data_IF_375527367414
#
_entry.id   IF_375527367414
#
_cell.length_a   1.000
_cell.length_b   1.000
_cell.length_c   1.000
_cell.angle_alpha   90.00
_cell.angle_beta   90.00
_cell.angle_gamma   90.00
#
_symmetry.space_group_name_H-M   'P 1'
#
loop_
_entity.id
_entity.type
_entity.pdbx_description
1 polymer ?
#
# COMPACT_ATOMS: atom_id res chain seq x y z
N UNK A 1 50.62 -21.36 6.32
CA UNK A 1 49.63 -21.93 6.75
C UNK A 1 48.99 -21.69 7.83
N UNK A 2 49.17 -21.38 9.14
CA UNK A 2 48.63 -20.87 10.63
C UNK A 2 48.01 -19.37 10.05
N UNK A 3 48.34 -18.16 9.64
CA UNK A 3 47.79 -17.39 9.10
C UNK A 3 46.41 -17.23 7.95
N UNK A 4 46.45 -18.38 6.94
CA UNK A 4 45.69 -18.95 6.31
C UNK A 4 44.79 -19.64 6.97
N UNK A 5 44.75 -20.08 8.09
CA UNK A 5 43.68 -20.65 9.07
C UNK A 5 42.95 -19.98 9.97
N UNK A 6 43.80 -18.78 10.47
CA UNK A 6 43.53 -17.96 11.08
C UNK A 6 42.40 -16.88 9.96
N UNK A 7 42.71 -16.77 9.54
CA UNK A 7 42.14 -15.96 8.11
C UNK A 7 40.50 -16.32 8.22
N UNK A 8 40.67 -17.86 7.39
CA UNK A 8 39.12 -18.52 6.97
C UNK A 8 38.54 -18.56 8.49
N UNK A 9 38.76 -18.85 9.24
CA UNK A 9 37.80 -19.12 10.57
C UNK A 9 37.66 -17.68 11.09
N UNK A 10 37.83 -16.64 10.78
CA UNK A 10 37.78 -15.24 10.66
C UNK A 10 36.09 -14.83 10.15
N UNK A 11 36.82 -15.34 8.50
CA UNK A 11 35.37 -15.15 7.63
C UNK A 11 34.35 -15.90 8.41
N UNK A 12 34.52 -17.47 8.61
CA UNK A 12 33.53 -17.94 8.70
C UNK A 12 32.86 -17.81 9.93
N UNK A 13 33.39 -17.17 11.40
CA UNK A 13 32.82 -16.55 12.11
C UNK A 13 32.27 -15.30 12.10
N UNK A 14 32.74 -14.41 10.98
CA UNK A 14 31.66 -13.03 10.46
C UNK A 14 30.48 -13.99 9.54
N UNK A 15 30.84 -14.80 8.72
CA UNK A 15 29.70 -15.04 7.85
C UNK A 15 28.28 -16.12 8.82
N UNK A 16 29.16 -16.45 9.58
CA UNK A 16 28.10 -17.23 10.98
C UNK A 16 27.30 -16.15 11.72
N UNK A 17 27.95 -15.06 11.65
CA UNK A 17 27.38 -14.47 12.97
C UNK A 17 26.34 -13.30 12.40
N UNK A 18 26.73 -12.93 10.99
CA UNK A 18 25.82 -11.97 10.24
C UNK A 18 24.55 -13.36 9.75
N UNK A 19 24.61 -14.80 9.38
CA UNK A 19 23.69 -15.39 9.13
C UNK A 19 22.80 -15.05 10.55
N UNK A 20 23.49 -15.31 11.76
CA UNK A 20 22.69 -15.61 12.90
C UNK A 20 21.80 -14.28 13.48
N UNK A 21 22.22 -13.07 12.70
CA UNK A 21 21.65 -11.83 12.95
C UNK A 21 20.38 -11.53 11.82
N UNK A 22 20.56 -12.31 10.71
CA UNK A 22 19.57 -12.64 9.82
C UNK A 22 18.31 -13.13 10.15
N UNK A 23 18.69 -14.31 10.54
CA UNK A 23 17.30 -15.11 10.97
C UNK A 23 17.06 -14.38 12.47
N UNK A 24 17.81 -14.15 13.22
CA UNK A 24 16.91 -13.30 14.16
C UNK A 24 15.93 -12.10 13.95
N UNK A 25 17.03 -11.26 12.80
CA UNK A 25 15.96 -10.03 12.27
C UNK A 25 14.48 -10.58 11.57
N UNK A 26 14.46 -11.74 10.93
CA UNK A 26 13.58 -12.05 10.24
C UNK A 26 12.49 -12.87 10.74
N UNK A 27 12.99 -13.60 12.75
CA UNK A 27 12.13 -13.31 13.90
C UNK A 27 11.29 -12.06 13.88
N UNK A 28 12.42 -11.06 13.95
CA UNK A 28 11.74 -9.85 14.86
C UNK A 28 10.43 -9.32 13.91
N UNK A 29 10.74 -9.79 12.44
CA UNK A 29 9.82 -8.89 11.77
C UNK A 29 8.33 -9.47 11.64
N UNK A 30 8.94 -11.19 12.00
CA UNK A 30 7.41 -11.86 12.06
C UNK A 30 6.85 -11.64 13.31
N UNK A 31 7.40 -11.51 14.81
CA UNK A 31 7.04 -10.95 16.23
C UNK A 31 6.07 -9.83 15.45
N UNK A 32 6.48 -8.89 14.98
CA UNK A 32 5.65 -7.30 14.65
C UNK A 32 4.53 -7.97 13.66
N UNK A 33 4.29 -8.85 12.61
CA UNK A 33 3.40 -9.16 12.07
C UNK A 33 2.16 -9.27 12.62
N UNK A 34 2.92 -10.64 14.04
CA UNK A 34 2.07 -11.04 14.88
C UNK A 34 1.47 -10.54 15.72
N UNK A 35 2.22 -9.68 15.96
CA UNK A 35 1.42 -8.18 17.24
C UNK A 35 0.63 -7.34 16.26
N UNK A 36 0.89 -7.06 15.25
CA UNK A 36 -0.29 -6.23 14.45
C UNK A 36 -1.64 -7.05 14.24
N UNK A 37 -1.16 -8.32 13.93
CA UNK A 37 -2.47 -9.12 13.68
C UNK A 37 -3.41 -9.61 14.96
N UNK A 38 -2.86 -9.38 15.80
CA UNK A 38 -3.12 -9.28 17.61
C UNK A 38 -4.00 -8.22 17.86
N UNK A 39 -3.11 -6.76 17.64
CA UNK A 39 -3.48 -5.27 17.78
C UNK A 39 -4.99 -5.27 17.16
N UNK A 40 -5.40 -5.70 15.56
CA UNK A 40 -5.78 -5.22 14.95
C UNK A 40 -7.30 -6.23 15.45
N UNK A 41 -7.05 -7.38 15.65
CA UNK A 41 -7.88 -8.67 16.17
C UNK A 41 -8.77 -7.81 17.47
N UNK A 42 -8.19 -7.38 18.54
CA UNK A 42 -8.31 -6.73 19.44
C UNK A 42 -9.45 -5.43 19.29
N UNK A 43 -9.60 -4.90 18.16
CA UNK A 43 -9.89 -3.78 18.33
C UNK A 43 -10.76 -4.45 17.18
N UNK A 44 -11.28 -5.15 16.82
CA UNK A 44 -12.62 -5.63 16.02
C UNK A 44 -13.09 -6.18 16.16
N UNK A 45 -13.07 -6.45 17.77
CA UNK A 45 -14.40 -7.12 18.86
C UNK A 45 -15.52 -6.70 19.34
N UNK A 46 -15.35 -5.18 19.65
CA UNK A 46 -16.03 -4.45 20.13
C UNK A 46 -15.48 -3.00 19.76
N UNK A 47 -16.43 -2.24 18.85
CA UNK A 47 -16.09 -0.82 18.86
C UNK A 47 -16.71 -0.38 19.58
N UNK A 48 -18.22 -0.62 20.36
CA UNK A 48 -19.03 -0.45 21.15
C UNK A 48 -18.74 -0.23 22.97
N UNK A 49 -18.02 -1.36 23.08
CA UNK A 49 -18.10 -1.56 24.51
C UNK A 49 -16.56 -1.24 25.11
N UNK A 50 -16.57 -0.39 25.58
CA UNK A 50 -15.47 -0.13 26.84
C UNK A 50 -15.05 -1.64 28.00
N UNK A 51 -13.91 -2.18 27.51
CA UNK A 51 -13.53 -3.48 28.17
C UNK A 51 -12.75 -2.90 28.87
N UNK A 52 -13.29 -2.59 30.34
CA UNK A 52 -11.93 -2.67 31.67
C UNK A 52 -10.88 -3.68 31.79
N UNK A 53 -11.19 -4.44 30.79
CA UNK A 53 -9.84 -5.71 31.04
C UNK A 53 -9.18 -6.14 29.78
N UNK A 54 -8.65 -4.73 29.03
CA UNK A 54 -7.70 -5.11 28.44
C UNK A 54 -6.50 -5.21 28.58
N UNK A 55 -5.71 -6.24 28.20
CA UNK A 55 -4.04 -5.98 28.57
C UNK A 55 -3.12 -4.95 28.15
N UNK A 56 -3.52 -4.32 26.96
CA UNK A 56 -3.34 -3.05 26.22
C UNK A 56 -3.05 -2.10 26.92
N UNK A 57 -2.42 -1.43 26.86
CA UNK A 57 -2.12 -0.01 27.14
C UNK A 57 -3.41 1.02 26.34
N UNK A 58 -3.97 1.77 27.50
CA UNK A 58 -5.27 2.47 26.60
C UNK A 58 -4.71 3.66 25.36
N UNK A 59 -3.95 3.83 25.30
CA UNK A 59 -3.17 4.64 24.32
C UNK A 59 -3.37 3.78 22.87
N UNK A 60 -2.27 2.72 22.94
CA UNK A 60 -2.14 1.57 22.06
C UNK A 60 -4.04 0.92 21.38
N UNK A 61 -4.77 1.27 22.34
CA UNK A 61 -6.09 0.67 22.21
C UNK A 61 -6.58 1.76 21.24
N UNK A 62 -6.63 2.81 21.70
CA UNK A 62 -7.31 3.81 21.04
C UNK A 62 -6.38 4.63 20.08
N UNK A 63 -5.33 4.56 19.81
CA UNK A 63 -4.61 4.48 17.98
C UNK A 63 -4.92 3.31 17.42
N UNK A 64 -5.08 2.16 17.93
CA UNK A 64 -5.29 0.73 17.08
C UNK A 64 -6.98 1.51 16.52
N UNK A 65 -7.73 1.49 17.44
CA UNK A 65 -9.05 1.95 16.71
C UNK A 65 -9.89 3.21 15.93
N UNK A 66 -8.46 4.01 16.19
CA UNK A 66 -8.01 5.10 14.88
C UNK A 66 -7.62 4.80 13.45
N UNK A 67 -7.16 3.74 13.35
CA UNK A 67 -6.73 2.59 12.49
C UNK A 67 -7.71 2.36 11.74
N UNK A 68 -8.78 0.87 12.49
CA UNK A 68 -10.22 1.09 12.26
C UNK A 68 -10.90 2.19 11.30
N UNK A 69 -11.55 2.97 12.12
CA UNK A 69 -11.73 4.42 11.80
C UNK A 69 -11.22 4.90 10.64
N UNK A 70 -10.22 5.07 9.72
CA UNK A 70 -9.41 5.42 8.73
C UNK A 70 -8.67 6.73 8.99
N UNK A 71 -8.63 7.16 10.01
CA UNK A 71 -8.01 8.12 10.48
C UNK A 71 -6.60 8.12 10.62
N UNK A 72 -5.71 7.33 10.74
CA UNK A 72 -4.21 7.43 10.80
C UNK A 72 -3.54 6.44 10.58
N UNK A 73 -2.21 6.42 10.49
CA UNK A 73 -1.12 6.01 10.15
C UNK A 73 -0.56 4.78 11.68
N UNK A 74 -0.95 3.83 12.34
CA UNK A 74 -0.11 3.35 13.45
C UNK A 74 1.10 3.04 13.50
N UNK A 75 2.23 3.44 13.62
CA UNK A 75 3.62 3.24 14.41
C UNK A 75 4.22 3.06 15.47
N UNK A 76 4.85 1.26 15.57
CA UNK A 76 5.16 0.98 17.20
C UNK A 76 6.39 0.70 16.30
N UNK A 77 7.86 1.02 17.36
CA UNK A 77 8.61 -0.09 17.92
C UNK A 77 9.17 -0.07 19.10
N UNK A 78 9.24 -1.45 18.87
CA UNK A 78 9.67 -2.41 20.15
C UNK A 78 10.69 -2.63 20.07
N UNK A 79 11.72 -2.88 21.34
CA UNK A 79 12.79 -3.67 21.61
C UNK A 79 12.15 -4.99 22.09
N UNK A 80 12.83 -5.99 21.49
CA UNK A 80 12.80 -7.28 21.54
C UNK A 80 14.15 -8.20 21.67
N UNK A 81 14.04 -8.67 23.01
CA UNK A 81 15.92 -9.30 23.33
C UNK A 81 17.21 -8.77 22.68
N UNK A 82 17.95 -8.93 21.46
CA UNK A 82 18.80 -8.76 20.80
C UNK A 82 18.87 -7.89 19.69
N UNK A 83 17.55 -7.01 19.64
CA UNK A 83 17.36 -6.52 18.34
C UNK A 83 15.84 -5.39 18.39
N UNK A 84 15.48 -4.90 17.41
CA UNK A 84 13.92 -4.41 17.44
C UNK A 84 13.25 -4.84 16.80
N UNK A 85 11.93 -4.68 16.47
CA UNK A 85 11.17 -4.39 15.24
C UNK A 85 10.22 -3.42 15.35
N UNK A 86 9.60 -2.86 14.44
CA UNK A 86 8.88 -2.01 14.12
C UNK A 86 7.87 -2.35 13.43
N UNK A 87 6.47 -1.50 13.36
CA UNK A 87 5.08 -1.85 12.37
C UNK A 87 4.58 -0.58 12.47
N UNK A 88 4.48 -0.57 10.66
CA UNK A 88 3.59 0.38 10.42
C UNK A 88 1.93 -0.39 10.10
N UNK A 89 1.11 0.16 10.59
CA UNK A 89 -0.18 -0.14 10.04
C UNK A 89 -1.02 0.96 9.37
N UNK A 90 -0.96 0.81 8.12
CA UNK A 90 -1.59 1.62 7.09
C UNK A 90 -2.98 1.26 6.61
N UNK A 91 -3.84 2.19 6.69
CA UNK A 91 -5.30 2.05 6.02
C UNK A 91 -4.72 1.74 4.30
N UNK A 92 -5.60 0.42 3.87
CA UNK A 92 -5.63 0.15 2.10
C UNK A 92 -6.63 0.68 1.57
N UNK A 93 -7.31 1.19 1.89
CA UNK A 93 -8.88 2.00 0.69
C UNK A 93 -8.63 3.49 0.58
N UNK A 94 -7.54 4.15 1.18
CA UNK A 94 -7.24 5.09 0.98
C UNK A 94 -6.48 5.52 -0.80
N UNK A 95 -6.45 3.88 -1.55
CA UNK A 95 -6.04 3.75 -2.75
C UNK A 95 -7.24 3.23 -3.50
N UNK A 96 -6.52 3.83 -4.86
CA UNK A 96 -7.12 3.30 -5.84
C UNK A 96 -7.36 1.53 -6.23
N UNK A 97 -8.58 1.11 -6.64
CA UNK A 97 -8.58 0.02 -6.86
C UNK A 97 -8.56 -0.43 -8.35
N UNK A 98 -6.66 -1.09 -8.68
CA UNK A 98 -6.60 -1.19 -10.30
C UNK A 98 -7.36 -2.00 -10.87
N UNK A 99 -8.10 -2.93 -10.40
CA UNK A 99 -9.06 -4.04 -11.32
C UNK A 99 -10.09 -3.04 -11.68
N UNK A 100 -10.80 -2.16 -11.40
CA UNK A 100 -11.87 -1.53 -10.95
C UNK A 100 -11.69 -0.10 -12.14
N UNK A 101 -10.60 0.41 -12.44
CA UNK A 101 -10.13 1.81 -13.20
C UNK A 101 -11.02 1.79 -14.38
N UNK A 102 -11.71 3.43 -14.64
CA UNK A 102 -11.97 3.34 -15.74
C UNK A 102 -10.71 4.39 -16.78
N UNK A 103 -10.64 4.29 -17.94
CA UNK A 103 -9.65 4.72 -18.84
C UNK A 103 -9.39 6.38 -18.22
N UNK A 104 -10.33 7.26 -18.05
CA UNK A 104 -10.11 8.26 -17.43
C UNK A 104 -9.62 8.18 -16.09
N UNK A 105 -9.49 7.34 -15.36
CA UNK A 105 -8.34 7.40 -13.81
C UNK A 105 -7.11 6.64 -14.39
N UNK A 106 -7.25 5.96 -15.42
CA UNK A 106 -5.75 5.98 -15.61
C UNK A 106 -4.69 6.95 -16.41
N UNK A 107 -5.71 7.60 -17.04
CA UNK A 107 -5.15 9.07 -18.18
C UNK A 107 -5.07 10.11 -16.79
N UNK A 108 -5.65 10.01 -15.77
CA UNK A 108 -5.00 11.44 -14.65
C UNK A 108 -4.18 10.84 -13.70
N UNK A 109 -4.56 9.45 -13.45
CA UNK A 109 -3.37 9.06 -12.70
C UNK A 109 -1.56 8.80 -13.51
N UNK A 110 -2.11 8.43 -14.83
CA UNK A 110 -0.47 8.63 -15.47
C UNK A 110 -0.13 10.29 -15.63
N UNK A 111 -0.87 11.46 -15.92
CA UNK A 111 -0.43 12.12 -15.56
C UNK A 111 0.28 12.78 -14.20
N UNK A 112 -0.97 12.39 -13.28
CA UNK A 112 0.28 13.00 -11.69
C UNK A 112 1.14 11.74 -11.30
N UNK A 113 1.80 11.39 -12.30
CA UNK A 113 2.85 10.52 -12.32
C UNK A 113 3.93 11.10 -13.15
N UNK A 114 3.39 12.28 -14.02
CA UNK A 114 4.30 12.48 -14.99
C UNK A 114 4.62 11.43 -16.11
N UNK A 115 3.87 10.21 -16.50
CA UNK A 115 3.97 9.87 -17.61
C UNK A 115 3.85 10.44 -19.02
N UNK A 116 4.72 10.68 -19.86
CA UNK A 116 4.29 11.33 -21.27
C UNK A 116 2.91 10.99 -22.06
N UNK A 117 1.96 11.34 -22.46
CA UNK A 117 0.72 11.22 -23.09
C UNK A 117 0.68 10.38 -23.94
N UNK A 118 1.82 10.64 -24.57
CA UNK A 118 1.86 9.87 -26.16
C UNK A 118 2.25 7.90 -25.58
N UNK A 119 2.11 7.69 -24.31
CA UNK A 119 2.44 6.30 -23.92
C UNK A 119 1.30 5.89 -22.87
N UNK A 120 0.10 6.84 -22.75
CA UNK A 120 -0.82 6.57 -22.30
C UNK A 120 -1.74 5.27 -22.90
N UNK A 121 -2.01 5.38 -23.66
CA UNK A 121 -2.87 4.49 -24.92
C UNK A 121 -1.96 2.96 -24.78
N UNK A 122 -1.11 3.12 -25.32
CA UNK A 122 -0.29 1.54 -24.70
C UNK A 122 -0.10 1.10 -23.41
N UNK A 123 -0.08 1.55 -22.44
CA UNK A 123 -0.27 1.13 -21.58
C UNK A 123 -1.23 0.60 -20.68
N UNK A 124 -2.55 1.60 -21.19
CA UNK A 124 -3.82 1.43 -21.25
C UNK A 124 -4.24 -0.01 -21.71
N UNK A 125 -4.39 0.01 -23.21
CA UNK A 125 -4.72 -0.82 -23.93
C UNK A 125 -3.69 -2.28 -23.35
N UNK A 126 -2.74 -2.14 -23.13
CA UNK A 126 -1.37 -3.49 -22.63
C UNK A 126 -2.47 -4.41 -21.25
N UNK A 127 -2.51 -2.98 -20.46
CA UNK A 127 -3.10 -3.53 -19.27
C UNK A 127 -4.96 -4.44 -19.09
N UNK A 128 -5.49 -3.29 -20.16
CA UNK A 128 -6.63 -4.12 -20.94
C UNK A 128 -6.62 -5.49 -21.22
N UNK A 129 -5.97 -5.82 -22.19
CA UNK A 129 -5.53 -7.02 -22.69
C UNK A 129 -5.05 -7.93 -21.49
N UNK A 130 -4.17 -7.34 -20.69
CA UNK A 130 -3.26 -8.23 -19.71
C UNK A 130 -4.61 -9.13 -19.09
N UNK A 131 -5.69 -8.25 -18.66
CA UNK A 131 -6.89 -8.62 -17.52
C UNK A 131 -7.82 -9.33 -18.08
N UNK A 132 -8.04 -8.99 -19.42
CA UNK A 132 -9.89 -9.09 -20.00
C UNK A 132 -9.39 -10.59 -19.96
N UNK A 133 -10.57 -11.39 -20.73
CA UNK A 133 -10.94 -12.75 -20.64
C UNK A 133 -10.84 -13.71 -22.29
N UNK A 134 -10.52 -12.43 -22.98
CA UNK A 134 -10.65 -13.11 -23.85
C UNK A 134 -8.71 -12.70 -24.81
N UNK A 135 -8.34 -13.18 -26.17
CA UNK A 135 -7.19 -12.85 -26.73
C UNK A 135 -7.61 -12.32 -27.76
N UNK A 136 -8.56 -11.02 -28.22
CA UNK A 136 -8.70 -10.20 -28.90
C UNK A 136 -7.57 -8.95 -28.45
N UNK A 137 -6.96 -8.27 -29.41
CA UNK A 137 -5.80 -7.44 -29.07
C UNK A 137 -6.34 -5.93 -28.99
N UNK A 138 -6.72 -5.19 -28.13
CA UNK A 138 -6.55 -3.60 -28.00
C UNK A 138 -6.02 -2.97 -29.17
N UNK A 139 -6.33 -2.05 -29.83
CA UNK A 139 -5.57 -1.01 -30.64
C UNK A 139 -3.98 -1.07 -30.71
N UNK A 140 -3.30 -0.53 -29.38
CA UNK A 140 -2.17 -0.65 -28.94
C UNK A 140 -1.76 -1.15 -28.01
N UNK A 141 -2.60 -2.49 -27.66
CA UNK A 141 -2.45 -3.34 -27.01
C UNK A 141 -1.34 -4.50 -27.00
N UNK A 142 -1.37 -5.71 -26.03
CA UNK A 142 -0.53 -7.03 -26.79
C UNK A 142 -1.20 -8.20 -26.06
N UNK A 143 -1.29 -9.17 -26.12
CA UNK A 143 -1.99 -10.38 -26.02
C UNK A 143 -1.10 -11.27 -25.71
N UNK A 144 -1.11 -12.51 -25.35
CA UNK A 144 0.20 -13.57 -25.43
C UNK A 144 1.02 -13.76 -26.63
N UNK A 145 0.69 -13.60 -27.49
CA UNK A 145 0.90 -13.36 -29.29
C UNK A 145 1.98 -12.55 -29.44
N UNK A 146 1.92 -11.49 -28.62
CA UNK A 146 2.82 -10.67 -28.68
C UNK A 146 4.21 -11.19 -28.90
N UNK A 147 5.34 -10.32 -29.34
CA UNK A 147 6.89 -10.82 -29.05
C UNK A 147 7.28 -10.19 -27.98
N UNK A 148 6.51 -9.64 -27.00
CA UNK A 148 7.19 -9.34 -25.97
C UNK A 148 6.49 -10.30 -24.71
N UNK A 149 6.18 -11.04 -24.96
CA UNK A 149 5.17 -12.13 -24.05
C UNK A 149 6.10 -13.14 -24.49
N UNK A 150 5.88 -13.80 -26.06
CA UNK A 150 6.53 -14.90 -26.27
C UNK A 150 8.47 -14.85 -25.75
N UNK A 151 9.17 -14.05 -25.87
CA UNK A 151 10.35 -13.96 -25.75
C UNK A 151 10.71 -13.89 -24.10
N UNK A 152 9.51 -13.89 -23.29
CA UNK A 152 10.14 -13.73 -21.98
C UNK A 152 9.67 -15.00 -21.68
N UNK A 153 8.65 -15.68 -21.80
CA UNK A 153 8.71 -17.59 -21.81
C UNK A 153 6.96 -17.25 -21.17
N UNK A 154 6.31 -16.36 -20.80
CA UNK A 154 4.96 -16.32 -20.14
C UNK A 154 3.86 -15.83 -20.98
N UNK A 155 2.46 -15.93 -21.10
CA UNK A 155 1.12 -15.65 -21.28
C UNK A 155 0.55 -14.53 -20.46
N UNK A 156 -0.41 -13.40 -21.01
CA UNK A 156 -1.47 -12.98 -20.67
C UNK A 156 -1.93 -13.43 -19.12
N UNK A 157 -2.50 -12.59 -18.36
CA UNK A 157 -2.95 -13.39 -16.89
C UNK A 157 -4.18 -14.05 -17.55
N UNK A 158 -5.22 -12.70 -18.28
CA UNK A 158 -6.38 -13.12 -18.68
C UNK A 158 -7.18 -13.20 -17.36
N UNK A 159 -6.97 -12.40 -16.54
CA UNK A 159 -7.59 -12.09 -14.89
C UNK A 159 -7.51 -11.13 -13.95
N UNK A 160 -7.60 -10.71 -12.51
CA UNK A 160 -7.99 -9.46 -11.95
C UNK A 160 -6.45 -9.42 -11.85
N UNK A 161 -5.66 -8.56 -12.01
CA UNK A 161 -4.26 -8.41 -11.17
C UNK A 161 -4.66 -9.18 -9.26
N UNK A 162 -3.63 -9.95 -8.90
CA UNK A 162 -3.55 -10.14 -7.41
C UNK A 162 -2.77 -9.50 -6.40
N UNK A 163 -1.59 -8.85 -7.70
CA UNK A 163 -0.39 -7.60 -7.07
C UNK A 163 -0.93 -6.53 -8.18
N UNK A 164 -0.23 -5.25 -7.13
CA UNK A 164 0.39 -4.27 -8.15
C UNK A 164 1.72 -4.48 -8.75
N UNK A 165 2.01 -5.16 -8.29
CA UNK A 165 3.42 -5.40 -8.69
C UNK A 165 3.33 -6.42 -10.42
N UNK A 166 2.64 -6.92 -10.76
CA UNK A 166 2.33 -7.40 -11.68
C UNK A 166 2.37 -7.03 -12.56
N UNK A 167 1.66 -5.39 -12.54
CA UNK A 167 2.15 -3.93 -13.29
C UNK A 167 3.92 -4.44 -14.52
N UNK A 168 4.49 -5.16 -13.59
CA UNK A 168 6.18 -5.04 -14.22
C UNK A 168 6.54 -6.69 -15.44
N UNK A 169 5.02 -7.45 -15.30
CA UNK A 169 5.02 -8.29 -16.42
C UNK A 169 4.40 -7.51 -17.50
N UNK A 170 3.60 -6.37 -17.64
CA UNK A 170 2.96 -6.20 -18.76
C UNK A 170 3.81 -5.01 -19.55
N UNK A 171 3.61 -5.11 -20.99
CA UNK A 171 4.30 -4.43 -21.91
C UNK A 171 4.12 -3.10 -21.26
N UNK A 172 5.26 -2.29 -21.64
CA UNK A 172 5.19 -0.76 -21.58
C UNK A 172 5.71 -0.21 -20.20
N UNK A 173 4.86 -1.08 -18.81
CA UNK A 173 5.05 -1.16 -17.75
C UNK A 173 6.57 -0.99 -17.14
N UNK A 174 7.46 0.20 -16.97
CA UNK A 174 8.88 0.18 -16.43
C UNK A 174 8.60 -0.13 -15.05
N UNK A 175 9.97 -0.22 -14.02
CA UNK A 175 10.02 -0.22 -12.81
C UNK A 175 10.16 1.44 -12.58
N UNK A 176 10.38 2.24 -13.19
CA UNK A 176 10.65 3.45 -12.99
C UNK A 176 9.23 4.21 -13.07
N UNK A 177 7.87 3.71 -13.95
CA UNK A 177 6.65 4.30 -13.71
C UNK A 177 5.96 3.31 -12.86
N UNK A 178 6.22 2.70 -12.42
CA UNK A 178 5.53 1.40 -11.53
C UNK A 178 5.81 2.16 -9.64
N UNK A 179 7.38 2.15 -9.59
CA UNK A 179 7.67 2.71 -8.25
C UNK A 179 8.62 4.12 -8.36
N UNK A 180 8.60 4.84 -9.22
CA UNK A 180 8.87 6.12 -9.23
C UNK A 180 10.48 5.72 -9.66
N UNK A 181 10.89 7.13 -10.22
CA UNK A 181 12.84 6.75 -11.22
C UNK A 181 12.98 8.04 -11.86
N UNK A 182 14.07 7.60 -12.30
CA UNK A 182 14.15 8.12 -13.97
C UNK A 182 13.44 8.17 -15.20
N UNK A 183 13.13 9.17 -16.05
CA UNK A 183 12.41 8.84 -16.74
C UNK A 183 13.05 8.17 -18.10
N UNK A 184 12.41 7.55 -18.84
CA UNK A 184 13.87 7.56 -20.11
C UNK A 184 14.34 8.22 -21.08
N UNK A 185 13.65 9.12 -21.05
CA UNK A 185 14.52 10.57 -21.45
C UNK A 185 15.27 11.53 -20.62
N UNK A 186 16.33 11.26 -20.49
CA UNK A 186 17.55 11.61 -19.74
C UNK A 186 17.08 13.47 -19.23
N UNK A 187 16.38 14.59 -20.27
CA UNK A 187 15.44 15.44 -19.97
C UNK A 187 14.32 15.96 -19.46
N UNK A 188 13.89 15.03 -19.66
CA UNK A 188 12.56 14.67 -18.72
C UNK A 188 12.57 14.65 -17.05
N UNK A 189 11.13 14.62 -16.96
CA UNK A 189 11.21 15.03 -15.27
C UNK A 189 11.13 13.13 -14.81
N UNK A 190 11.76 12.79 -13.30
CA UNK A 190 11.49 11.77 -13.10
C UNK A 190 10.08 11.53 -12.73
N UNK A 191 9.53 10.26 -13.10
CA UNK A 191 8.04 9.79 -12.96
C UNK A 191 8.09 9.86 -11.49
N UNK A 192 6.81 10.22 -10.31
CA UNK A 192 6.68 9.65 -9.45
C UNK A 192 6.30 8.74 -8.88
N UNK A 193 5.71 7.66 -9.72
CA UNK A 193 5.46 6.35 -9.45
C UNK A 193 3.99 5.82 -9.07
N UNK A 194 3.05 5.13 -9.64
CA UNK A 194 2.01 5.14 -9.65
C UNK A 194 1.01 3.81 -8.66
N UNK A 195 2.38 2.86 -8.44
CA UNK A 195 2.07 2.16 -6.94
C UNK A 195 1.42 2.49 -5.75
N UNK A 196 2.06 3.81 -5.12
CA UNK A 196 1.65 4.16 -4.00
C UNK A 196 0.12 4.31 -4.00
N UNK A 197 -0.61 4.80 -5.56
CA UNK A 197 -2.04 5.41 -5.30
C UNK A 197 -2.75 3.66 -5.42
N UNK A 198 -2.21 2.92 -5.75
CA UNK A 198 -2.98 1.79 -6.44
C UNK A 198 -2.92 0.62 -5.00
N UNK A 199 -3.90 0.02 -5.24
CA UNK A 199 -4.39 -1.51 -4.37
C UNK A 199 -4.94 -2.15 -5.77
N UNK A 200 -5.06 -3.90 -5.01
CA UNK A 200 -5.97 -4.89 -5.70
C UNK A 200 -7.14 -5.07 -4.94
N UNK A 201 -7.21 -4.43 -3.67
CA UNK A 201 -8.42 -4.84 -2.57
C UNK A 201 -9.32 -3.56 -2.55
N UNK A 202 -10.12 -4.00 -2.20
CA UNK A 202 -11.38 -3.33 -1.40
C UNK A 202 -12.46 -2.96 -2.97
N UNK A 203 -13.50 -2.28 -2.71
CA UNK A 203 -14.71 -2.48 -3.40
C UNK A 203 -14.63 -1.18 -4.48
N UNK A 204 -13.04 -0.32 -4.75
CA UNK A 204 -13.10 0.63 -5.30
C UNK A 204 -13.79 1.55 -5.19
N UNK A 205 -14.25 2.44 -3.69
CA UNK A 205 -14.24 3.87 -3.27
C UNK A 205 -12.98 4.30 -2.68
N UNK A 206 -12.83 5.07 -2.73
CA UNK A 206 -11.61 6.12 -1.85
C UNK A 206 -11.99 6.48 -0.67
N UNK A 207 -11.37 6.09 0.12
CA UNK A 207 -11.20 6.21 2.03
C UNK A 207 -10.37 8.29 1.63
N UNK A 208 -11.57 9.03 1.72
CA UNK A 208 -11.04 10.43 1.45
C UNK A 208 -9.99 10.69 3.21
N UNK A 209 -10.33 9.82 4.14
CA UNK A 209 -9.90 10.34 5.40
C UNK A 209 -8.02 9.88 5.19
N UNK A 210 -7.52 9.02 4.46
CA UNK A 210 -6.30 8.26 4.39
C UNK A 210 -5.68 8.48 3.02
N UNK A 211 -6.62 8.70 2.03
CA UNK A 211 -5.94 9.12 0.54
C UNK A 211 -5.42 10.33 0.51
N UNK A 212 -4.02 9.87 -0.20
CA UNK A 212 -3.32 11.29 -0.72
C UNK A 212 -3.80 12.24 -1.58
N UNK A 213 -3.02 13.48 -2.20
CA UNK A 213 -3.82 14.30 -2.66
C UNK A 213 -3.74 14.22 -4.47
N UNK A 214 -2.72 12.82 -4.66
CA UNK A 214 -2.82 12.40 -5.82
C UNK A 214 -3.60 11.08 -5.91
N UNK A 215 -3.46 10.54 -5.08
CA UNK A 215 -4.99 9.35 -5.50
C UNK A 215 -6.10 10.18 -5.69
N UNK A 216 -6.85 11.22 -5.28
CA UNK A 216 -7.55 11.67 -4.97
C UNK A 216 -8.51 12.30 -6.03
N UNK A 217 -7.37 13.29 -6.68
CA UNK A 217 -7.12 13.71 -7.77
C UNK A 217 -7.42 12.61 -9.04
N UNK A 218 -6.52 11.17 -9.07
CA UNK A 218 -6.73 10.20 -10.00
C UNK A 218 -7.88 10.07 -9.97
N UNK A 219 -8.64 8.94 -9.03
CA UNK A 219 -9.72 8.18 -8.96
C UNK A 219 -11.02 9.41 -8.57
N UNK A 220 -11.15 9.81 -8.28
CA UNK A 220 -12.06 11.08 -8.00
C UNK A 220 -12.85 11.91 -9.40
N UNK A 221 -13.55 11.28 -9.58
CA UNK A 221 -13.94 12.38 -10.99
C UNK A 221 -14.26 13.97 -10.67
N UNK A 222 -14.27 15.25 -11.79
CA UNK A 222 -14.67 16.27 -11.21
C UNK A 222 -14.15 17.03 -9.85
N UNK A 223 -13.39 16.03 -9.23
CA UNK A 223 -12.86 16.93 -8.46
C UNK A 223 -11.55 17.61 -8.58
N UNK A 224 -11.56 19.05 -8.48
CA UNK A 224 -9.75 19.66 -8.54
C UNK A 224 -9.22 19.83 -7.19
N UNK A 225 -8.33 20.54 -7.69
CA UNK A 225 -6.87 20.56 -6.26
C UNK A 225 -7.59 21.43 -5.44
N UNK A 226 -8.39 22.68 -5.33
CA UNK A 226 -9.00 23.39 -4.15
C UNK A 226 -9.64 22.44 -3.33
N UNK A 227 -10.49 21.77 -4.38
CA UNK A 227 -11.62 20.66 -3.05
C UNK A 227 -10.72 19.44 -2.84
N UNK A 228 -9.79 19.58 -3.25
CA UNK A 228 -8.64 18.19 -2.61
C UNK A 228 -8.09 18.68 -1.05
N UNK A 229 -7.72 20.07 -1.43
CA UNK A 229 -7.38 20.88 -0.53
C UNK A 229 -8.01 21.22 0.93
N UNK A 230 -9.38 21.44 0.33
CA UNK A 230 -10.43 21.72 1.64
C UNK A 230 -10.95 20.08 2.35
N UNK A 231 -10.50 19.04 1.53
CA UNK A 231 -10.74 17.57 2.44
C UNK A 231 -9.25 17.34 3.18
N UNK A 232 -7.97 17.24 2.47
CA UNK A 232 -6.72 17.98 3.82
C UNK A 232 -7.61 19.00 4.67
N UNK A 233 -7.45 19.85 4.77
CA UNK A 233 -7.99 20.56 5.71
C UNK A 233 -8.71 20.41 6.72
N UNK A 234 -9.93 19.74 6.28
CA UNK A 234 -11.21 19.51 6.63
C UNK A 234 -10.89 18.13 7.52
N UNK A 235 -10.43 17.05 7.42
CA UNK A 235 -9.54 16.22 7.87
C UNK A 235 -8.91 16.19 9.24
N UNK A 236 -8.09 17.69 9.68
CA UNK A 236 -7.72 18.01 10.58
C UNK A 236 -8.25 18.11 11.95
N UNK A 237 -9.52 17.73 11.70
CA UNK A 237 -10.72 18.29 12.80
C UNK A 237 -10.80 19.71 12.92
N UNK A 238 -11.49 20.24 14.01
CA UNK A 238 -11.80 21.53 14.28
C UNK A 238 -10.15 22.07 14.71
N UNK A 239 -9.15 21.26 15.59
CA UNK A 239 -7.96 21.82 16.32
C UNK A 239 -6.86 21.86 14.98
N UNK A 240 -7.14 21.70 13.91
CA UNK A 240 -6.05 21.90 12.44
C UNK A 240 -5.06 20.95 12.80
N UNK A 241 -4.68 19.97 14.12
CA UNK A 241 -3.60 19.60 13.98
C UNK A 241 -3.90 17.67 13.44
N UNK A 242 -2.83 17.63 13.04
CA UNK A 242 -2.82 15.83 12.47
C UNK A 242 -2.69 14.96 13.40
N UNK A 243 -3.45 13.59 13.55
CA UNK A 243 -2.86 12.81 14.63
C UNK A 243 -3.86 12.92 15.88
N UNK A 244 -4.93 13.85 16.14
CA UNK A 244 -5.93 13.82 16.74
C UNK A 244 -6.96 13.45 17.33
N UNK A 245 -7.74 13.08 18.36
CA UNK A 245 -9.19 12.58 18.32
C UNK A 245 -10.20 12.99 17.34
N UNK A 246 -10.55 14.22 16.88
CA UNK A 246 -11.42 14.52 16.32
C UNK A 246 -10.96 14.52 14.95
N UNK A 247 -9.59 13.98 14.50
CA UNK A 247 -9.50 13.89 13.27
C UNK A 247 -10.38 12.85 12.04
N UNK A 248 -10.36 13.45 10.97
CA UNK A 248 -11.30 12.50 10.14
C UNK A 248 -12.79 13.02 9.65
N UNK A 249 -13.69 13.15 8.57
CA UNK A 249 -14.80 13.04 8.64
C UNK A 249 -15.40 11.69 9.40
N UNK A 250 -16.54 11.74 9.79
CA UNK A 250 -17.15 10.80 10.91
C UNK A 250 -18.27 9.99 9.73
N UNK A 251 -18.58 10.86 8.80
CA UNK A 251 -19.61 10.40 7.50
C UNK A 251 -19.37 10.78 5.98
N UNK A 252 -19.76 10.82 4.84
CA UNK A 252 -19.71 10.82 3.74
C UNK A 252 -20.34 12.35 3.08
N UNK A 253 -21.50 12.05 4.03
CA UNK A 253 -22.53 13.34 3.97
C UNK A 253 -21.81 14.49 5.11
N UNK A 254 -20.59 14.47 5.77
CA UNK A 254 -20.37 15.60 6.80
C UNK A 254 -19.44 16.11 5.28
N UNK A 255 -18.51 15.55 5.08
CA UNK A 255 -17.48 15.58 4.45
C UNK A 255 -17.61 16.68 2.92
N UNK A 256 -18.92 15.94 2.35
CA UNK A 256 -19.71 16.82 1.10
C UNK A 256 -19.64 17.90 1.82
N UNK A 257 -20.73 17.84 2.70
CA UNK A 257 -21.21 19.41 3.15
C UNK A 257 -19.64 20.25 3.47
N UNK A 258 -18.92 19.81 4.31
CA UNK A 258 -17.79 20.48 4.85
C UNK A 258 -16.58 20.94 4.00
N UNK A 259 -16.50 20.27 2.85
CA UNK A 259 -15.86 20.30 1.68
C UNK A 259 -16.10 20.96 0.56
N UNK A 260 -17.70 21.02 0.61
CA UNK A 260 -18.06 21.23 -0.64
C UNK A 260 -18.59 20.64 -2.16
N UNK A 261 -18.10 19.21 -1.56
CA UNK A 261 -18.05 17.87 -3.26
C UNK A 261 -18.87 18.00 -3.71
N UNK A 262 -18.75 17.91 -4.69
CA UNK A 262 -20.20 17.06 -5.64
C UNK A 262 -21.24 15.64 -5.08
N UNK A 263 -22.31 15.84 -5.13
CA UNK A 263 -23.07 15.22 -4.75
C UNK A 263 -22.88 13.85 -5.32
N UNK A 264 -22.29 13.52 -6.58
CA UNK A 264 -22.33 12.21 -7.06
C UNK A 264 -20.89 11.56 -6.61
N UNK A 265 -20.33 12.39 -5.97
CA UNK A 265 -19.38 11.48 -5.09
C UNK A 265 -19.30 10.24 -4.28
N UNK A 266 -20.34 10.58 -3.65
CA UNK A 266 -21.24 10.16 -2.73
C UNK A 266 -21.09 8.85 -2.58
N UNK A 267 -21.34 7.89 -3.92
CA UNK A 267 -20.67 6.61 -3.93
C UNK A 267 -19.53 6.22 -4.18
N UNK A 268 -18.87 6.78 -4.36
CA UNK A 268 -17.21 7.02 -5.01
C UNK A 268 -16.50 6.95 -3.55
N UNK A 269 -16.86 7.40 -2.71
CA UNK A 269 -15.97 7.47 -1.64
C UNK A 269 -16.31 7.36 -0.30
N UNK A 270 -15.84 6.77 0.40
CA UNK A 270 -15.74 6.17 2.09
C UNK A 270 -14.88 7.37 2.98
N UNK A 271 -15.72 6.91 4.46
CA UNK A 271 -14.74 8.43 5.47
C UNK A 271 -14.29 6.88 6.75
N UNK A 272 -14.68 5.82 6.15
CA UNK A 272 -14.21 4.15 6.74
C UNK A 272 -13.24 3.37 6.56
N UNK A 273 -12.57 2.72 6.67
CA UNK A 273 -11.71 1.61 6.84
C UNK A 273 -12.90 0.16 6.83
N UNK A 274 -13.00 -0.20 5.48
CA UNK A 274 -13.72 -1.36 6.31
C UNK A 274 -13.42 -2.51 6.40
N UNK A 275 -12.43 -2.88 5.28
CA UNK A 275 -12.01 -4.69 5.69
C UNK A 275 -10.40 -4.55 5.62
N UNK A 276 -9.75 -3.65 4.87
CA UNK A 276 -7.93 -4.32 4.53
C UNK A 276 -7.31 -3.08 4.98
N UNK A 277 -6.19 -3.46 5.91
CA UNK A 277 -5.35 -2.75 6.34
C UNK A 277 -3.76 -3.48 6.17
N UNK A 278 -2.93 -2.17 5.45
CA UNK A 278 -1.62 -3.14 4.81
C UNK A 278 -0.39 -2.87 6.43
N UNK A 279 0.01 -4.05 6.69
CA UNK A 279 0.95 -3.78 8.00
C UNK A 279 2.12 -4.12 6.78
N UNK A 280 3.04 -3.34 7.54
CA UNK A 280 4.61 -3.17 7.12
C UNK A 280 5.58 -3.58 8.29
N UNK A 281 6.13 -4.43 8.63
CA UNK A 281 6.78 -4.91 9.69
C UNK A 281 8.35 -5.00 9.58
N UNK A 282 9.07 -4.19 10.35
CA UNK A 282 10.68 -4.39 10.18
C UNK A 282 11.39 -5.00 11.48
N UNK A 283 12.34 -5.65 11.15
CA UNK A 283 13.19 -6.46 12.26
C UNK A 283 14.54 -6.45 11.64
N UNK A 284 15.32 -6.02 13.08
CA UNK A 284 16.63 -5.06 12.66
C UNK A 284 17.21 -5.61 14.28
N UNK A 285 18.91 -6.17 13.76
CA UNK A 285 19.81 -6.46 14.57
C UNK A 285 21.34 -6.03 13.98
N UNK A 286 21.45 -5.13 14.91
CA UNK A 286 22.62 -4.00 14.58
C UNK A 286 22.37 -3.86 12.54
N UNK A 287 23.05 -3.92 11.38
CA UNK A 287 23.16 -3.35 10.95
C UNK A 287 22.06 -4.54 9.86
N UNK A 288 21.42 -5.71 10.05
CA UNK A 288 20.53 -6.17 9.88
C UNK A 288 19.19 -5.89 9.62
N UNK A 289 18.49 -5.82 8.64
CA UNK A 289 17.00 -6.12 8.48
C UNK A 289 16.24 -6.66 7.65
N UNK A 290 15.53 -7.01 8.24
CA UNK A 290 14.32 -7.86 7.26
C UNK A 290 13.13 -7.43 7.73
N UNK A 291 11.87 -7.78 6.61
CA UNK A 291 10.81 -7.09 6.13
C UNK A 291 9.96 -7.54 6.19
N UNK A 292 8.56 -7.83 6.18
CA UNK A 292 7.51 -8.30 6.42
C UNK A 292 6.32 -6.98 5.46
N UNK A 293 5.95 -7.69 4.50
CA UNK A 293 4.65 -6.39 3.23
C UNK A 293 3.29 -7.35 3.95
N UNK A 294 2.65 -7.30 4.31
CA UNK A 294 1.08 -8.23 4.72
C UNK A 294 -0.01 -7.03 4.19
N UNK A 295 -1.23 -7.75 3.98
CA UNK A 295 -2.25 -7.22 3.58
C UNK A 295 -3.29 -8.13 4.85
N UNK A 296 -3.79 -7.64 5.67
CA UNK A 296 -4.78 -8.06 6.43
C UNK A 296 -6.04 -8.08 5.81
N UNK A 297 -7.07 -8.75 6.29
CA UNK A 297 -8.41 -8.78 6.09
C UNK A 297 -9.45 -8.71 7.47
N UNK A 298 -10.12 -7.93 7.60
CA UNK A 298 -11.36 -8.40 8.73
C UNK A 298 -12.67 -8.75 8.08
N UNK A 299 -12.90 -10.34 9.03
CA UNK A 299 -13.79 -11.06 8.06
C UNK A 299 -14.62 -11.65 9.51
N UNK A 300 -15.94 -11.10 10.20
CA UNK A 300 -16.38 -11.50 11.28
C UNK A 300 -15.97 -11.80 12.14
N UNK A 301 -15.29 -10.34 12.62
CA UNK A 301 -14.47 -10.47 13.81
C UNK A 301 -13.00 -10.95 14.02
N UNK A 302 -12.66 -11.31 12.97
CA UNK A 302 -11.28 -12.19 12.74
C UNK A 302 -10.25 -11.28 11.87
N UNK A 303 -9.18 -11.09 12.20
CA UNK A 303 -8.17 -10.65 11.33
C UNK A 303 -7.22 -12.01 10.29
N UNK A 304 -7.37 -11.74 9.46
CA UNK A 304 -6.68 -13.02 8.34
C UNK A 304 -5.93 -12.38 7.06
N UNK A 305 -4.58 -12.38 7.42
CA UNK A 305 -3.93 -12.12 6.09
C UNK A 305 -4.34 -12.91 4.59
N UNK A 306 -4.41 -12.04 4.15
CA UNK A 306 -4.66 -12.44 2.58
C UNK A 306 -3.60 -11.91 1.69
N UNK A 307 -2.51 -11.02 2.00
CA UNK A 307 -1.15 -11.01 1.22
C UNK A 307 -0.14 -10.88 2.47
N UNK A 308 0.82 -11.99 2.29
CA UNK A 308 2.18 -11.71 3.31
C UNK A 308 3.51 -12.22 2.06
N UNK A 309 4.04 -11.07 2.11
CA UNK A 309 5.77 -11.14 1.60
C UNK A 309 6.55 -11.01 2.41
N UNK A 310 8.01 -11.63 2.47
CA UNK A 310 9.16 -11.27 3.07
C UNK A 310 10.18 -11.21 2.57
N UNK A 311 10.56 -9.97 3.03
CA UNK A 311 12.13 -9.13 2.21
C UNK A 311 12.96 -9.42 3.13
N UNK A 312 14.32 -9.37 2.52
CA UNK A 312 15.57 -8.78 2.79
C UNK A 312 15.37 -7.48 2.60
N UNK A 313 15.89 -6.78 3.68
CA UNK A 313 16.78 -5.65 2.79
C UNK A 313 18.23 -5.42 3.38
N UNK A 314 19.00 -4.94 1.96
CA UNK A 314 20.33 -5.02 1.94
C UNK A 314 20.97 -3.85 2.75
#
# INVERSE_FOLDING_TARGET
>A
MIGTFAFNMHIEAGITSHYRKRVKAQYLARAGGEWAQYLLAQTGSDLDEETEDSPLEEDVLTQAKRILRGNAVYSLKQELGAGTFSIDIIPEEGRGNINQMTDEQWEEMLDQAGVPEEQWEELIDCFADWIDENDEHHLNGAESDDPFYKERGYECKNAPLDTVDELLLIKGFTAAIVYGGPAEREDDAPYRGIASMLTVWGDGKININTATRETMLAFLPGIDEWMVDDIIEGRKGLDGEENTDDDGFESVDEAIAKAGLPADLKGKITTVEKKYVRVVSMGEVGAVKSGIWAVMRYDGGKVVPVFWREEMMQ
#
